data_IF_247521500771
#
_entry.id   IF_247521500771
#
_cell.length_a   1.000
_cell.length_b   1.000
_cell.length_c   1.000
_cell.angle_alpha   90.00
_cell.angle_beta   90.00
_cell.angle_gamma   90.00
#
_symmetry.space_group_name_H-M   'P 1'
#
loop_
_entity.id
_entity.type
_entity.pdbx_description
1 polymer ?
#
# COMPACT_ATOMS: atom_id res chain seq x y z
N UNK A 1 11.01 1.75 19.48
CA UNK A 1 10.52 0.67 18.08
C UNK A 1 11.36 1.22 17.07
N UNK A 2 12.50 2.01 16.98
CA UNK A 2 12.75 2.31 15.69
C UNK A 2 14.89 2.91 16.23
N UNK A 3 15.20 1.44 16.63
CA UNK A 3 16.62 1.14 16.90
C UNK A 3 17.13 0.75 15.50
N UNK A 4 17.63 1.32 14.51
CA UNK A 4 18.68 0.87 13.73
C UNK A 4 18.89 1.53 12.40
N UNK A 5 17.96 2.73 12.33
CA UNK A 5 18.28 3.61 11.27
C UNK A 5 17.46 4.84 11.18
N UNK A 6 17.74 6.00 10.78
CA UNK A 6 16.38 7.47 10.56
C UNK A 6 15.88 6.67 9.58
N UNK A 7 16.85 6.27 8.14
CA UNK A 7 15.95 5.76 6.96
C UNK A 7 14.98 4.58 7.12
N UNK A 8 15.54 3.24 8.00
CA UNK A 8 14.53 2.58 8.51
C UNK A 8 12.95 3.01 9.28
N UNK A 9 13.30 3.93 9.99
CA UNK A 9 12.22 4.35 10.80
C UNK A 9 11.69 5.52 10.13
N UNK A 10 12.22 6.00 9.07
CA UNK A 10 11.21 6.32 7.71
C UNK A 10 10.25 5.58 7.29
N UNK A 11 10.76 4.76 6.53
CA UNK A 11 10.34 3.65 6.22
C UNK A 11 9.43 2.64 6.69
N UNK A 12 9.32 2.55 7.93
CA UNK A 12 8.33 1.63 9.14
C UNK A 12 7.00 3.15 9.20
N UNK A 13 7.57 4.31 9.38
CA UNK A 13 6.66 5.12 9.50
C UNK A 13 5.87 5.47 8.18
N UNK A 14 6.21 5.12 6.65
CA UNK A 14 5.69 5.20 5.79
C UNK A 14 4.51 3.93 6.07
N UNK A 15 5.30 2.98 5.62
CA UNK A 15 4.32 1.69 5.73
C UNK A 15 2.69 1.81 6.96
N UNK A 16 3.19 2.47 8.24
CA UNK A 16 2.16 2.42 8.84
C UNK A 16 1.26 3.49 8.59
N UNK A 17 1.66 4.26 7.97
CA UNK A 17 0.71 5.48 7.50
C UNK A 17 0.04 4.71 6.42
N UNK A 18 -0.09 4.24 5.39
CA UNK A 18 -0.30 3.22 4.23
C UNK A 18 -1.48 1.89 5.30
N UNK A 19 -0.85 1.71 6.30
CA UNK A 19 -2.19 1.00 6.99
C UNK A 19 -2.89 1.58 7.82
N UNK A 20 -2.91 2.94 8.28
CA UNK A 20 -3.65 3.38 8.77
C UNK A 20 -4.80 4.14 7.87
N UNK A 21 -4.37 4.27 6.41
CA UNK A 21 -5.06 4.63 5.51
C UNK A 21 -6.51 3.10 5.07
N UNK A 22 -5.72 2.24 5.08
CA UNK A 22 -6.31 1.05 4.67
C UNK A 22 -7.41 1.27 5.99
N UNK A 23 -7.19 1.02 7.19
CA UNK A 23 -8.05 1.18 8.55
C UNK A 23 -9.13 2.26 8.01
N UNK A 24 -8.97 3.47 7.67
CA UNK A 24 -9.67 4.71 7.43
C UNK A 24 -10.92 4.03 6.50
N UNK A 25 -10.52 3.58 5.62
CA UNK A 25 -10.88 3.25 4.46
C UNK A 25 -11.84 1.81 4.38
N UNK A 26 -11.81 1.23 5.46
CA UNK A 26 -12.09 -0.06 5.36
C UNK A 26 -11.41 -1.14 4.41
N UNK A 27 -10.55 -1.11 4.13
CA UNK A 27 -9.49 -1.80 3.04
C UNK A 27 -8.93 -3.21 4.10
N UNK A 28 -9.10 -3.68 3.52
CA UNK A 28 -7.99 -4.71 3.94
C UNK A 28 -6.81 -4.88 3.62
N UNK A 29 -5.56 -4.40 4.73
CA UNK A 29 -4.72 -4.02 4.82
C UNK A 29 -3.50 -4.92 3.63
N UNK A 30 -3.62 -6.54 3.95
CA UNK A 30 -3.26 -7.38 3.80
C UNK A 30 -3.21 -7.43 2.06
N UNK A 31 -4.68 -7.56 1.70
CA UNK A 31 -5.14 -7.60 0.20
C UNK A 31 -4.98 -6.37 -0.07
N UNK A 32 -4.46 -5.26 0.12
CA UNK A 32 -4.06 -4.04 -0.78
C UNK A 32 -2.51 -4.40 -0.81
N UNK A 33 -1.68 -4.46 0.38
CA UNK A 33 -0.46 -4.79 -0.04
C UNK A 33 0.12 -5.51 -0.30
N UNK A 34 -0.69 -6.86 -0.92
CA UNK A 34 -0.30 -8.67 -1.72
C UNK A 34 -0.58 -7.58 -3.17
N UNK A 35 -1.99 -7.23 -3.41
CA UNK A 35 -2.41 -6.30 -4.75
C UNK A 35 -1.71 -5.65 -5.38
N UNK A 36 -1.16 -4.42 -4.23
CA UNK A 36 -0.17 -3.69 -5.01
C UNK A 36 0.77 -3.85 -5.44
N UNK A 37 1.72 -4.73 -4.43
CA UNK A 37 3.25 -5.61 -4.94
C UNK A 37 3.12 -6.28 -6.30
N UNK A 38 1.78 -6.60 -6.46
CA UNK A 38 1.42 -7.51 -7.33
C UNK A 38 1.64 -6.51 -9.07
N UNK A 39 0.64 -5.68 -8.27
CA UNK A 39 0.84 -4.26 -9.86
C UNK A 39 2.12 -3.57 -9.93
N UNK A 40 2.88 -3.16 -9.12
CA UNK A 40 4.32 -2.07 -9.22
C UNK A 40 4.47 -2.53 -10.42
N UNK A 41 5.32 -3.79 -10.68
CA UNK A 41 6.15 -3.81 -11.64
C UNK A 41 5.65 -3.45 -13.16
N UNK A 42 3.91 -3.49 -13.35
CA UNK A 42 3.61 -3.30 -14.47
C UNK A 42 2.92 -1.46 -14.44
N UNK A 43 2.98 -0.78 -13.40
CA UNK A 43 2.48 0.20 -13.28
C UNK A 43 3.02 1.24 -13.46
N UNK A 44 2.95 2.29 -14.49
CA UNK A 44 3.45 3.50 -15.13
C UNK A 44 3.59 4.42 -13.95
N UNK A 45 5.05 5.20 -13.54
CA UNK A 45 5.28 6.13 -13.18
C UNK A 45 4.00 7.33 -12.80
N UNK A 46 3.64 7.95 -13.92
CA UNK A 46 2.49 8.48 -13.72
C UNK A 46 1.42 7.86 -13.20
N UNK A 47 0.92 6.55 -12.95
CA UNK A 47 0.04 5.77 -12.50
C UNK A 47 0.13 5.33 -11.16
N UNK A 48 0.53 5.65 -10.74
CA UNK A 48 1.52 4.88 -9.05
C UNK A 48 0.35 5.76 -8.06
N UNK A 49 -0.19 6.90 -8.06
CA UNK A 49 -0.31 7.49 -7.23
C UNK A 49 -2.26 6.55 -7.44
N UNK A 50 -2.25 5.48 -8.45
CA UNK A 50 -3.49 4.95 -8.25
C UNK A 50 -3.52 3.49 -7.23
N UNK A 51 -2.29 3.42 -6.85
CA UNK A 51 -2.26 2.04 -5.91
C UNK A 51 -2.32 2.77 -4.16
N UNK A 52 -2.21 3.58 -4.18
CA UNK A 52 -2.36 4.08 -2.82
C UNK A 52 -3.98 3.61 -1.65
N UNK A 53 -3.55 3.44 -0.42
CA UNK A 53 -5.14 2.97 -0.26
C UNK A 53 -5.96 3.87 0.02
N UNK A 54 -6.85 4.40 -1.16
CA UNK A 54 -7.93 5.26 -1.20
C UNK A 54 -9.20 5.00 -1.29
N UNK A 55 -10.72 5.33 -1.14
CA UNK A 55 -11.80 5.05 -1.48
C UNK A 55 -12.09 4.37 -2.43
N UNK A 56 -11.27 4.60 -3.96
CA UNK A 56 -11.27 4.58 -4.88
C UNK A 56 -10.76 3.14 -5.41
N UNK A 57 -9.72 2.76 -4.12
CA UNK A 57 -9.05 1.75 -4.71
C UNK A 57 -10.18 -0.05 -4.30
N UNK A 58 -9.48 -0.66 -5.81
CA UNK A 58 -10.25 -1.96 -5.55
C UNK A 58 -9.20 -2.75 -6.26
N UNK A 59 -9.41 -4.13 -5.14
CA UNK A 59 -8.72 -5.72 -5.78
C UNK A 59 -8.66 -5.93 -6.89
N UNK A 60 -7.73 -6.61 -8.09
CA UNK A 60 -7.99 -7.55 -9.12
C UNK A 60 -8.93 -8.34 -8.98
N UNK A 61 -9.86 -8.46 -9.83
CA UNK A 61 -10.69 -9.39 -9.75
C UNK A 61 -9.45 -10.59 -10.50
N UNK A 62 -9.65 -11.67 -9.32
CA UNK A 62 -8.38 -12.71 -9.07
C UNK A 62 -9.44 -13.78 -9.53
N UNK A 63 -9.93 -13.95 -11.60
CA UNK A 63 -10.30 -14.57 -12.32
C UNK A 63 -9.78 -16.19 -11.72
N UNK A 64 -10.71 -17.24 -11.22
CA UNK A 64 -10.69 -18.37 -10.65
C UNK A 64 -11.80 -19.16 -11.13
#
# INVERSE_FOLDING_TARGET
LFAGSHEAAQRAAMIYSFMASCKEHQINPYQWLKDTLDRIPDTKLSELHTLIPSPQWRPMEQNT
#
